data_IF_489550202815
#
_entry.id   IF_489550202815
#
_cell.length_a   1.000
_cell.length_b   1.000
_cell.length_c   1.000
_cell.angle_alpha   90.00
_cell.angle_beta   90.00
_cell.angle_gamma   90.00
#
_symmetry.space_group_name_H-M   'P 1'
#
loop_
_entity.id
_entity.type
_entity.pdbx_description
1 polymer ?
#
# COMPACT_ATOMS: atom_id res chain seq x y z
N UNK A 1 -15.44 2.36 -5.54
CA UNK A 1 -14.65 2.53 -6.33
C UNK A 1 -14.45 4.36 -6.50
N UNK A 2 -13.52 4.83 -6.52
CA UNK A 2 -13.30 6.58 -6.82
C UNK A 2 -12.82 6.86 -8.33
N UNK A 3 -13.48 7.31 -9.11
CA UNK A 3 -12.69 7.37 -10.35
C UNK A 3 -12.10 6.19 -11.28
N UNK A 4 -12.72 5.50 -11.10
CA UNK A 4 -12.65 4.08 -11.81
C UNK A 4 -11.21 3.55 -10.83
N UNK A 5 -11.07 3.48 -9.76
CA UNK A 5 -10.05 2.88 -9.04
C UNK A 5 -10.67 2.29 -7.96
N UNK A 6 -10.47 1.17 -7.83
CA UNK A 6 -10.84 0.39 -6.61
C UNK A 6 -9.87 0.90 -5.60
N UNK A 7 -10.89 0.33 -4.43
CA UNK A 7 -9.30 0.42 -2.91
C UNK A 7 -9.67 -0.96 -2.33
N UNK A 8 -8.42 -1.31 -2.24
CA UNK A 8 -8.91 -2.81 -1.07
C UNK A 8 -8.03 -2.93 -0.48
N UNK A 9 -8.37 -3.45 1.43
CA UNK A 9 -8.62 -3.42 2.34
C UNK A 9 -7.48 -4.88 2.83
N UNK A 10 -6.65 -4.88 2.81
CA UNK A 10 -5.78 -6.74 3.40
C UNK A 10 -4.72 -6.37 4.34
N UNK A 11 -5.89 -5.47 5.10
CA UNK A 11 -5.24 -5.08 7.09
C UNK A 11 -4.36 -6.63 7.28
N UNK A 12 -4.80 -8.03 7.34
CA UNK A 12 -4.40 -8.53 7.37
C UNK A 12 -2.92 -9.01 7.07
N UNK A 13 -2.66 -8.63 6.19
CA UNK A 13 -1.39 -8.66 5.32
C UNK A 13 -0.25 -8.64 6.26
N UNK A 14 -0.07 -9.13 7.37
CA UNK A 14 1.39 -8.39 8.47
C UNK A 14 2.13 -9.14 7.89
N UNK A 15 2.67 -9.99 7.38
CA UNK A 15 4.17 -10.62 6.73
C UNK A 15 3.88 -10.59 5.39
N UNK A 16 5.08 -10.48 4.86
CA UNK A 16 5.80 -10.32 3.32
C UNK A 16 5.22 -11.38 2.87
N UNK A 17 4.98 -12.40 3.05
CA UNK A 17 4.17 -14.11 1.91
C UNK A 17 2.93 -13.30 1.81
N UNK A 18 2.11 -12.83 2.79
CA UNK A 18 0.67 -12.50 2.46
C UNK A 18 0.49 -11.41 1.83
N UNK A 19 1.50 -9.76 1.53
CA UNK A 19 1.58 -9.38 0.66
C UNK A 19 1.98 -9.69 -0.62
N UNK A 20 3.20 -10.19 -0.99
CA UNK A 20 3.07 -10.97 -2.31
C UNK A 20 2.47 -11.90 -2.75
N UNK A 21 1.48 -12.45 -1.74
CA UNK A 21 0.13 -13.13 -2.78
C UNK A 21 -0.93 -12.72 -3.31
N UNK A 22 -1.16 -11.31 -2.37
CA UNK A 22 -1.79 -10.19 -2.69
C UNK A 22 -1.63 -9.44 -4.18
N UNK A 23 -0.42 -8.45 -4.31
CA UNK A 23 0.10 -8.49 -5.43
C UNK A 23 0.05 -9.44 -6.31
N UNK A 24 0.05 -10.62 -6.78
CA UNK A 24 0.27 -11.41 -7.66
C UNK A 24 -1.30 -11.50 -7.60
N UNK A 25 -2.26 -11.75 -7.14
CA UNK A 25 -4.03 -11.85 -7.43
C UNK A 25 -4.08 -10.87 -8.20
N UNK A 26 -4.28 -9.84 -7.60
CA UNK A 26 -4.88 -8.49 -7.92
C UNK A 26 -4.03 -7.66 -9.36
N UNK A 27 -2.66 -7.90 -9.40
CA UNK A 27 -2.13 -6.92 -10.33
C UNK A 27 -1.58 -8.14 -11.89
N UNK A 28 -2.53 -9.25 -11.72
CA UNK A 28 -2.50 -9.78 -12.81
C UNK A 28 -3.19 -9.46 -14.03
N UNK A 29 -4.58 -8.22 -13.83
CA UNK A 29 -5.19 -7.63 -14.76
C UNK A 29 -5.19 -6.43 -14.79
N UNK A 30 -4.16 -5.18 -13.80
CA UNK A 30 -3.97 -3.96 -13.78
C UNK A 30 -3.03 -3.87 -12.82
N UNK A 31 -2.65 -2.59 -12.77
CA UNK A 31 -1.28 -1.95 -11.99
C UNK A 31 -1.89 -1.84 -10.55
N UNK A 32 -1.43 -2.13 -9.20
CA UNK A 32 -1.74 -1.61 -8.44
C UNK A 32 -0.67 -0.15 -7.93
N UNK A 33 -1.52 0.55 -7.04
CA UNK A 33 -0.99 1.64 -5.93
C UNK A 33 -0.59 1.09 -4.53
N UNK A 34 0.40 0.59 -3.97
CA UNK A 34 0.69 -0.18 -2.63
C UNK A 34 1.06 0.35 -1.66
N UNK A 35 0.33 0.71 -0.65
CA UNK A 35 0.21 1.10 0.75
C UNK A 35 1.04 -0.13 1.49
N UNK A 36 2.26 0.32 1.97
CA UNK A 36 3.31 -0.95 2.47
C UNK A 36 3.82 -0.44 3.72
N UNK A 37 4.34 -1.03 4.81
CA UNK A 37 5.03 -0.28 6.21
C UNK A 37 4.05 -0.78 7.14
N UNK A 38 4.85 -0.29 8.26
CA UNK A 38 4.11 -0.30 9.72
C UNK A 38 5.93 -0.92 10.46
N UNK A 39 5.27 -1.99 11.57
CA UNK A 39 6.06 -2.58 12.49
C UNK A 39 7.01 -4.05 11.86
N UNK A 40 8.17 -4.07 11.44
CA UNK A 40 8.50 -4.88 10.80
C UNK A 40 8.46 -6.57 10.93
N UNK A 41 9.24 -6.35 12.26
CA UNK A 41 9.15 -7.33 13.03
C UNK A 41 10.31 -8.07 12.59
N UNK A 42 11.81 -7.69 12.19
CA UNK A 42 12.70 -8.27 11.98
C UNK A 42 12.71 -9.63 10.40
N UNK A 43 11.27 -8.80 9.94
CA UNK A 43 11.32 -9.72 8.26
C UNK A 43 12.30 -9.59 7.26
N UNK A 44 12.79 -10.31 6.41
CA UNK A 44 12.75 -9.97 5.37
C UNK A 44 12.08 -9.43 4.38
N UNK A 45 12.16 -8.18 3.97
CA UNK A 45 11.41 -7.40 2.86
C UNK A 45 11.87 -7.79 1.24
N UNK A 46 13.30 -8.60 1.10
CA UNK A 46 13.63 -8.78 -0.35
C UNK A 46 12.66 -8.89 -1.18
N UNK A 47 11.74 -10.58 -0.61
CA UNK A 47 10.69 -11.21 -2.03
C UNK A 47 9.93 -10.32 -2.02
N UNK A 48 9.17 -9.03 -1.58
CA UNK A 48 8.45 -8.12 -2.25
C UNK A 48 9.05 -7.16 -3.65
N UNK A 49 10.63 -7.03 -3.53
CA UNK A 49 11.06 -6.23 -4.88
C UNK A 49 11.05 -6.54 -6.01
N UNK A 50 10.73 -8.03 -6.15
CA UNK A 50 10.16 -7.99 -7.81
C UNK A 50 8.86 -8.51 -8.03
N UNK A 51 7.51 -8.56 -7.10
CA UNK A 51 6.20 -8.07 -6.98
C UNK A 51 5.76 -6.87 -7.41
N UNK A 52 6.60 -6.13 -6.39
CA UNK A 52 6.00 -4.36 -6.54
C UNK A 52 6.44 -3.68 -7.85
N UNK A 53 7.85 -4.15 -8.48
CA UNK A 53 8.63 -3.97 -9.38
C UNK A 53 7.15 -4.64 -10.96
N UNK A 54 6.80 -5.44 -10.64
CA UNK A 54 5.79 -6.16 -11.53
C UNK A 54 4.71 -5.31 -11.68
N UNK A 55 3.71 -5.25 -10.46
CA UNK A 55 2.83 -4.80 -10.63
C UNK A 55 2.27 -3.86 -10.14
N UNK A 56 3.23 -2.92 -8.98
CA UNK A 56 2.57 -1.75 -9.06
C UNK A 56 3.36 -0.58 -10.12
N UNK A 57 1.93 0.70 -9.80
CA UNK A 57 2.30 1.63 -10.44
C UNK A 57 3.23 2.41 -9.72
N UNK A 58 2.74 2.55 -8.41
CA UNK A 58 4.22 2.97 -7.07
C UNK A 58 3.46 2.79 -5.88
N UNK A 59 4.16 3.53 -5.19
CA UNK A 59 4.47 2.71 -3.53
C UNK A 59 4.71 3.87 -2.71
N UNK A 60 3.67 3.51 -1.74
CA UNK A 60 3.59 4.41 -0.23
C UNK A 60 4.17 3.77 1.13
N UNK A 61 4.79 4.21 1.72
CA UNK A 61 5.55 3.73 2.53
C UNK A 61 5.23 4.46 3.69
N UNK A 62 4.82 3.77 5.17
CA UNK A 62 3.91 4.45 6.28
C UNK A 62 4.95 3.53 7.51
N UNK A 63 4.70 3.62 8.69
CA UNK A 63 5.31 3.60 9.76
C UNK A 63 6.76 3.40 10.45
N UNK A 64 6.92 2.90 11.44
CA UNK A 64 8.02 2.61 11.96
C UNK A 64 9.38 2.49 10.84
N UNK A 65 9.51 1.18 10.51
CA UNK A 65 9.81 0.41 9.44
C UNK A 65 10.20 0.66 7.99
N UNK A 66 9.17 1.98 7.39
CA UNK A 66 9.15 2.28 6.18
C UNK A 66 10.73 2.48 5.86
N UNK A 67 11.46 3.19 6.26
CA UNK A 67 13.30 3.01 5.75
C UNK A 67 13.48 1.59 5.33
N UNK A 68 13.35 0.60 6.24
CA UNK A 68 13.66 -0.72 5.72
C UNK A 68 13.24 -1.42 4.87
N UNK A 69 11.79 -1.27 4.82
CA UNK A 69 11.07 -1.82 3.64
C UNK A 69 11.83 -1.11 2.05
N UNK A 70 11.78 0.15 2.11
CA UNK A 70 12.62 1.03 1.39
C UNK A 70 13.76 0.54 0.73
N UNK A 71 14.59 0.20 2.28
CA UNK A 71 16.01 0.11 1.58
C UNK A 71 15.80 -1.50 0.99
N UNK A 72 15.09 -2.59 1.00
CA UNK A 72 15.20 -4.16 0.27
C UNK A 72 14.80 -3.88 -0.76
N UNK A 73 13.82 -2.95 -1.35
CA UNK A 73 13.25 -2.75 -2.49
C UNK A 73 13.47 -2.04 -3.34
N UNK A 74 14.14 -0.87 -2.96
CA UNK A 74 15.20 0.04 -3.61
C UNK A 74 15.46 -0.09 -5.19
N UNK A 75 16.55 -1.13 -5.20
CA UNK A 75 17.46 -1.36 -6.11
C UNK A 75 16.56 -2.07 -7.29
N UNK A 76 15.85 -2.53 -6.80
CA UNK A 76 15.27 -3.69 -8.18
C UNK A 76 13.60 -2.45 -8.89
N UNK A 77 12.78 -2.23 -7.81
CA UNK A 77 11.85 -1.66 -7.89
C UNK A 77 12.48 -0.17 -8.71
N UNK A 78 13.41 0.60 -8.14
CA UNK A 78 13.96 1.91 -9.03
C UNK A 78 14.51 1.77 -10.33
N UNK A 79 14.69 0.97 -10.85
CA UNK A 79 15.15 -0.10 -12.47
C UNK A 79 13.87 -0.13 -13.17
N UNK A 80 13.13 -0.34 -12.31
CA UNK A 80 12.04 -0.33 -12.85
C UNK A 80 10.76 0.45 -13.00
N UNK A 81 11.67 1.90 -12.68
CA UNK A 81 10.89 3.25 -12.78
C UNK A 81 9.80 3.27 -11.84
N UNK A 82 9.67 2.77 -10.72
CA UNK A 82 8.56 3.16 -10.19
C UNK A 82 8.53 3.50 -8.88
N UNK A 83 8.05 4.38 -8.90
CA UNK A 83 8.38 5.63 -7.62
C UNK A 83 7.42 5.30 -6.32
N UNK A 84 8.72 5.64 -4.82
CA UNK A 84 8.77 5.38 -3.89
C UNK A 84 8.20 6.88 -3.05
N UNK A 85 7.49 6.80 -2.18
CA UNK A 85 6.67 7.94 -1.52
C UNK A 85 6.98 7.39 -0.08
N UNK A 86 6.89 8.83 0.94
CA UNK A 86 6.74 8.39 2.16
C UNK A 86 5.37 8.95 3.04
N UNK A 87 4.53 8.22 3.76
CA UNK A 87 3.52 8.98 4.37
C UNK A 87 3.55 8.80 5.78
N UNK A 88 3.50 10.11 6.52
CA UNK A 88 3.42 9.97 7.94
C UNK A 88 2.24 10.02 8.74
N UNK A 89 0.64 9.41 7.88
CA UNK A 89 -0.37 8.83 8.21
C UNK A 89 -1.08 7.62 7.06
N UNK A 90 -2.06 7.51 7.81
CA UNK A 90 -2.91 6.65 6.23
C UNK A 90 -3.68 7.84 5.68
N UNK A 91 -3.63 8.35 6.49
CA UNK A 91 -4.74 9.78 5.49
C UNK A 91 -3.68 10.02 4.28
N UNK A 92 -2.72 10.73 4.80
CA UNK A 92 -1.66 10.76 3.60
C UNK A 92 -1.38 10.04 2.56
N UNK A 93 -1.26 8.72 3.04
CA UNK A 93 -1.32 7.56 2.55
C UNK A 93 -1.85 7.76 1.43
N UNK A 94 -3.45 7.36 2.03
CA UNK A 94 -4.38 7.22 0.56
C UNK A 94 -4.41 8.70 0.14
N UNK A 95 -4.08 9.60 0.18
CA UNK A 95 -4.21 11.03 -0.52
C UNK A 95 -2.45 10.98 -1.91
N UNK A 96 -2.11 9.99 -1.22
CA UNK A 96 -0.97 10.47 -2.28
C UNK A 96 -1.21 8.93 -3.35
N UNK A 97 -1.93 7.66 -3.15
CA UNK A 97 -2.23 6.90 -3.64
C UNK A 97 -3.26 7.24 -4.78
N UNK A 98 -4.04 7.33 -4.29
CA UNK A 98 -4.82 8.48 -5.25
C UNK A 98 -4.80 9.39 -6.43
N UNK A 99 -3.37 10.30 -5.92
CA UNK A 99 -2.91 10.96 -6.87
C UNK A 99 -2.38 10.15 -7.87
N UNK A 100 -1.54 9.30 -7.59
CA UNK A 100 -0.52 8.18 -8.10
C UNK A 100 -1.12 7.18 -9.10
N UNK A 101 -2.17 7.23 -8.81
CA UNK A 101 -3.49 6.20 -9.51
C UNK A 101 -4.34 6.59 -11.07
N UNK A 102 -4.01 5.70 -11.87
CA UNK A 102 -5.01 5.56 -13.00
C UNK A 102 -6.17 5.12 -13.16
N UNK A 103 -6.90 5.45 -14.07
CA UNK A 103 -8.03 4.79 -14.14
C UNK A 103 -8.09 3.50 -14.50
N UNK A 104 -8.71 2.42 -14.03
CA UNK A 104 -8.49 1.14 -13.88
C UNK A 104 -7.21 0.37 -13.19
N UNK A 105 -6.61 1.53 -12.91
CA UNK A 105 -5.73 0.74 -11.35
C UNK A 105 -6.54 0.08 -10.10
N UNK A 106 -5.47 -0.38 -9.27
CA UNK A 106 -6.32 -0.59 -7.85
C UNK A 106 -5.44 0.10 -7.04
N UNK A 107 -5.70 0.55 -5.38
CA UNK A 107 -5.07 0.92 -4.36
C UNK A 107 -5.14 -0.25 -3.46
N UNK A 108 -3.93 -1.04 -3.28
CA UNK A 108 -3.68 -2.11 -2.49
C UNK A 108 -3.46 -1.71 -1.00
N UNK A 109 -4.00 -1.83 0.11
CA UNK A 109 -3.65 -1.35 1.73
C UNK A 109 -2.93 -2.81 2.21
N UNK A 110 -1.99 -3.31 1.59
CA UNK A 110 -1.20 -4.89 2.29
C UNK A 110 -0.09 -4.47 2.58
N UNK A 111 0.26 -4.21 4.17
CA UNK A 111 1.30 -3.74 4.44
C UNK A 111 2.58 -4.66 5.02
N UNK A 112 2.42 -5.54 4.77
CA UNK A 112 3.86 -6.80 4.92
C UNK A 112 4.07 -6.47 6.66
N UNK A 113 3.62 -5.82 6.99
CA UNK A 113 4.00 -5.35 8.84
C UNK A 113 3.40 -5.33 9.70
N UNK A 114 2.94 -5.39 10.65
CA UNK A 114 2.27 -5.41 12.00
C UNK A 114 2.10 -4.19 12.10
N UNK A 115 0.70 -4.01 12.37
CA UNK A 115 0.38 -2.41 12.93
C UNK A 115 1.02 -1.83 14.04
N UNK A 116 1.34 -2.50 15.09
CA UNK A 116 1.27 -1.38 16.69
C UNK A 116 1.99 -0.50 16.78
N UNK A 117 2.40 -0.29 15.78
CA UNK A 117 3.66 1.21 15.79
C UNK A 117 2.97 2.48 15.70
N UNK A 118 1.74 2.79 14.90
CA UNK A 118 0.53 3.33 14.34
C UNK A 118 -0.80 3.61 14.90
N UNK A 119 -1.26 2.01 15.14
CA UNK A 119 -2.42 1.37 15.42
C UNK A 119 -2.49 0.33 16.45
N UNK A 120 -3.95 0.29 17.08
CA UNK A 120 -4.07 -0.70 18.27
C UNK A 120 -4.21 -2.14 17.89
N UNK A 121 -4.13 -2.58 16.62
CA UNK A 121 -4.21 -3.72 15.99
C UNK A 121 -4.35 -3.71 14.53
N UNK A 122 -4.69 -4.44 13.73
CA UNK A 122 -4.64 -4.49 12.36
C UNK A 122 -5.95 -4.34 11.22
N UNK A 123 -7.19 -4.49 12.79
CA UNK A 123 -8.13 -4.58 12.78
C UNK A 123 -8.85 -2.56 12.71
N UNK A 124 -8.18 -2.22 13.34
CA UNK A 124 -7.94 -0.83 13.80
C UNK A 124 -7.25 -0.09 12.32
N UNK A 125 -6.28 -0.65 11.91
CA UNK A 125 -5.38 -0.22 10.87
C UNK A 125 -6.65 -0.09 10.04
N UNK A 126 -7.02 -0.83 9.20
CA UNK A 126 -8.36 -1.40 8.23
C UNK A 126 -9.38 0.04 8.82
N UNK A 127 -9.75 -0.26 9.70
CA UNK A 127 -10.93 1.26 9.83
C UNK A 127 -10.20 2.38 9.30
N UNK A 128 -9.09 2.93 9.75
CA UNK A 128 -8.57 4.24 9.55
C UNK A 128 -8.73 4.12 8.21
N UNK A 129 -7.96 3.10 7.04
CA UNK A 129 -7.65 3.48 6.02
C UNK A 129 -9.42 3.12 5.26
N UNK A 130 -10.38 2.70 5.55
CA UNK A 130 -11.66 2.70 5.30
C UNK A 130 -12.36 4.36 5.32
N UNK A 131 -11.79 4.98 6.48
CA UNK A 131 -12.34 6.11 6.71
C UNK A 131 -11.43 6.88 5.93
N UNK A 132 -10.01 6.97 5.73
CA UNK A 132 -9.27 7.83 4.44
C UNK A 132 -9.86 7.76 3.39
N UNK A 133 -10.78 6.73 2.86
CA UNK A 133 -10.96 6.28 1.73
C UNK A 133 -12.29 7.33 1.47
N UNK A 134 -13.31 6.83 2.97
CA UNK A 134 -14.31 7.59 2.58
C UNK A 134 -14.31 8.89 2.36
N UNK A 135 -13.33 9.86 3.50
CA UNK A 135 -13.07 11.09 3.43
C UNK A 135 -12.54 11.44 1.89
N UNK A 136 -11.83 10.73 1.16
CA UNK A 136 -11.54 11.35 -0.30
C UNK A 136 -12.51 10.92 -1.01
N UNK A 137 -13.48 10.11 -1.02
CA UNK A 137 -14.77 10.13 -2.21
C UNK A 137 -15.35 11.02 -1.76
N UNK A 138 -15.80 11.48 -0.44
CA UNK A 138 -16.41 12.77 0.01
C UNK A 138 -15.71 14.12 -0.82
N UNK A 139 -14.65 14.12 -0.66
CA UNK A 139 -13.91 15.21 -1.00
C UNK A 139 -13.80 15.62 -2.65
N UNK A 140 -14.24 14.18 -3.42
CA UNK A 140 -14.39 14.59 -4.82
C UNK A 140 -15.96 14.79 -5.19
N UNK A 141 -16.63 14.58 -4.06
CA UNK A 141 -18.07 14.49 -5.09
C UNK A 141 -18.48 13.22 -4.88
N UNK A 142 -17.83 12.27 -4.70
CA UNK A 142 -18.35 10.58 -5.33
C UNK A 142 -19.24 10.32 -3.74
N UNK A 143 -20.14 9.64 -4.56
CA UNK A 143 -21.35 8.80 -3.41
C UNK A 143 -20.37 7.03 -2.94
N UNK A 144 -20.05 6.74 -1.93
CA UNK A 144 -19.75 5.79 -1.49
C UNK A 144 -21.25 4.76 -0.78
#
# INVERSE_FOLDING_TARGET
MIRDIEYFDDSKGTNVGATVAALAGLGADRKLVVILGGEGKSQDFSPLAEPVSRYARAVVLIGRDAALVKAAIKAVVGASGVPLFDAGSMQEAVDIAAQQARTGDAVLMSPACASFDMFDNYEHRAQVFCEAVQALAHDTGVLV
#
